data_IF_585801301868
#
_entry.id   IF_585801301868
#
_cell.length_a   1.000
_cell.length_b   1.000
_cell.length_c   1.000
_cell.angle_alpha   90.00
_cell.angle_beta   90.00
_cell.angle_gamma   90.00
#
_symmetry.space_group_name_H-M   'P 1'
#
loop_
_entity.id
_entity.type
_entity.pdbx_description
1 polymer ?
#
# COMPACT_ATOMS: atom_id res chain seq x y z
N UNK A 1 -46.99 83.68 16.69
CA UNK A 1 -47.86 83.21 15.68
C UNK A 1 -46.25 83.38 14.38
N UNK A 2 -46.33 82.09 13.61
CA UNK A 2 -45.26 81.76 12.43
C UNK A 2 -44.14 80.88 13.08
N UNK A 3 -43.51 80.93 12.10
CA UNK A 3 -44.05 79.63 10.88
C UNK A 3 -42.85 79.27 10.15
N UNK A 4 -42.29 78.44 9.42
CA UNK A 4 -41.75 77.93 8.51
C UNK A 4 -40.21 78.37 8.41
N UNK A 5 -39.25 78.21 7.47
CA UNK A 5 -39.06 76.79 6.71
C UNK A 5 -37.65 76.87 6.14
N UNK A 6 -36.54 75.82 5.79
CA UNK A 6 -35.49 76.34 4.85
C UNK A 6 -34.50 76.20 5.69
N UNK A 7 -33.56 75.34 5.59
CA UNK A 7 -32.67 74.31 4.49
C UNK A 7 -31.49 74.92 4.10
N UNK A 8 -30.44 74.43 4.00
CA UNK A 8 -29.24 74.99 2.94
C UNK A 8 -27.80 75.70 3.34
N UNK A 9 -26.67 75.29 3.46
CA UNK A 9 -25.66 74.31 3.02
C UNK A 9 -24.15 74.94 3.60
N UNK A 10 -23.13 74.15 4.00
CA UNK A 10 -21.67 73.82 3.80
C UNK A 10 -20.69 75.13 4.37
N UNK A 11 -20.55 75.22 5.34
CA UNK A 11 -18.80 74.43 5.49
C UNK A 11 -17.85 74.71 6.26
N UNK A 12 -17.05 73.42 5.88
CA UNK A 12 -15.54 72.68 6.91
C UNK A 12 -14.95 74.09 7.45
N UNK A 13 -14.10 73.92 8.69
CA UNK A 13 -12.69 73.48 8.92
C UNK A 13 -12.57 73.51 10.21
N UNK A 14 -11.50 71.97 10.23
CA UNK A 14 -10.95 72.07 11.35
C UNK A 14 -11.02 71.89 13.01
N UNK A 15 -11.19 71.03 14.00
CA UNK A 15 -9.94 70.53 14.27
C UNK A 15 -10.41 69.18 15.22
N UNK A 16 -9.30 67.94 14.60
CA UNK A 16 -9.10 66.75 15.42
C UNK A 16 -8.64 66.68 16.47
N UNK A 17 -9.24 66.07 17.32
CA UNK A 17 -9.91 66.03 19.02
C UNK A 17 -9.44 64.29 19.10
N UNK A 18 -9.50 63.16 19.91
CA UNK A 18 -9.17 61.63 19.97
C UNK A 18 -9.34 60.90 19.43
N UNK A 19 -7.94 60.36 19.27
CA UNK A 19 -7.18 59.40 19.22
C UNK A 19 -5.99 59.10 19.85
N UNK A 20 -6.07 59.03 20.92
CA UNK A 20 -5.09 59.17 22.11
C UNK A 20 -4.95 57.42 22.43
N UNK A 21 -5.63 56.73 22.16
CA UNK A 21 -5.75 55.03 22.49
C UNK A 21 -4.19 54.28 22.51
N UNK A 22 -3.62 54.33 23.34
CA UNK A 22 -2.57 53.45 24.13
C UNK A 22 -2.05 52.45 22.66
N UNK A 23 -0.99 52.79 22.22
CA UNK A 23 0.06 51.90 21.95
C UNK A 23 0.49 51.74 22.46
N UNK A 24 0.10 50.52 24.13
CA UNK A 24 1.14 50.04 25.02
C UNK A 24 1.89 49.13 23.94
N UNK A 25 3.34 49.14 24.31
CA UNK A 25 4.09 47.83 23.56
C UNK A 25 4.06 46.77 24.68
N UNK A 26 3.23 46.05 24.22
CA UNK A 26 3.03 44.41 24.89
C UNK A 26 4.66 44.44 24.88
N UNK A 27 5.13 44.10 26.31
CA UNK A 27 6.24 43.64 26.54
C UNK A 27 5.98 41.93 25.98
N UNK A 28 7.29 42.09 25.08
CA UNK A 28 7.48 40.52 24.40
C UNK A 28 8.44 39.72 25.64
N UNK A 29 7.36 38.82 26.41
CA UNK A 29 7.79 37.74 27.55
C UNK A 29 8.45 37.47 26.19
N UNK A 30 9.96 37.32 26.69
CA UNK A 30 10.75 36.52 25.94
C UNK A 30 11.04 35.03 26.98
N UNK A 31 10.05 34.11 26.24
CA UNK A 31 9.95 32.73 27.16
C UNK A 31 11.13 32.30 27.27
N UNK A 32 11.20 32.29 28.29
CA UNK A 32 11.96 32.07 29.34
C UNK A 32 12.20 30.29 29.30
N UNK A 33 13.83 29.52 28.63
CA UNK A 33 13.50 28.04 28.45
C UNK A 33 13.05 27.13 29.49
N UNK A 34 12.27 26.30 29.35
CA UNK A 34 11.53 26.27 31.19
C UNK A 34 12.65 24.58 31.13
N UNK A 35 12.59 23.97 32.35
CA UNK A 35 13.63 23.15 33.03
C UNK A 35 13.25 21.98 32.01
N UNK A 36 14.52 21.15 31.90
CA UNK A 36 14.34 19.78 30.72
C UNK A 36 14.34 20.41 29.64
N UNK A 37 14.36 21.58 29.21
CA UNK A 37 14.34 22.19 27.63
C UNK A 37 15.59 22.61 27.33
N UNK A 38 15.89 22.55 25.72
CA UNK A 38 17.42 23.21 25.58
C UNK A 38 16.62 24.15 24.30
N UNK A 39 17.23 25.68 24.04
CA UNK A 39 16.99 26.09 22.62
C UNK A 39 17.57 25.52 21.28
N UNK A 40 16.34 25.60 20.33
CA UNK A 40 16.55 25.03 19.16
C UNK A 40 17.57 26.12 18.70
N UNK A 41 18.57 25.11 17.83
CA UNK A 41 19.08 25.79 16.37
C UNK A 41 19.15 26.67 15.59
N UNK A 42 17.95 26.55 15.63
CA UNK A 42 16.76 27.67 14.62
C UNK A 42 16.03 27.78 15.04
N UNK A 43 15.32 29.60 14.99
CA UNK A 43 14.46 30.02 15.13
C UNK A 43 14.47 30.43 17.25
N UNK A 44 13.03 31.17 16.90
CA UNK A 44 12.73 31.89 18.47
C UNK A 44 12.01 30.63 19.51
N UNK A 45 12.59 29.09 19.59
CA UNK A 45 12.30 28.25 19.69
C UNK A 45 13.01 27.58 21.03
N UNK A 46 12.29 26.39 21.87
CA UNK A 46 13.03 25.75 22.54
C UNK A 46 12.18 24.15 22.01
N UNK A 47 12.87 23.25 22.30
CA UNK A 47 12.20 22.03 22.96
C UNK A 47 12.84 21.58 23.94
N UNK A 48 12.00 20.10 23.99
CA UNK A 48 12.52 19.17 25.15
C UNK A 48 13.36 18.20 25.34
N UNK A 49 14.20 18.07 26.22
CA UNK A 49 15.10 17.55 26.39
C UNK A 49 14.84 15.84 26.18
N UNK A 50 15.71 14.73 26.12
CA UNK A 50 15.44 13.62 25.31
C UNK A 50 14.65 13.21 26.98
N UNK A 51 13.57 12.23 26.48
CA UNK A 51 13.05 11.92 27.64
C UNK A 51 11.68 12.21 28.56
N UNK A 52 11.50 13.64 27.70
CA UNK A 52 10.67 14.89 28.08
C UNK A 52 9.50 15.42 26.57
N UNK A 53 8.30 15.39 26.91
CA UNK A 53 7.45 15.53 25.89
C UNK A 53 6.96 17.83 26.44
N UNK A 54 7.07 18.07 25.56
CA UNK A 54 6.58 19.75 24.98
C UNK A 54 5.14 19.66 25.07
N UNK A 55 4.75 20.45 26.75
CA UNK A 55 2.76 20.65 26.69
C UNK A 55 3.49 22.61 26.46
N UNK A 56 2.01 23.05 26.54
CA UNK A 56 2.05 24.56 26.04
C UNK A 56 3.13 25.94 26.69
N UNK A 57 3.65 25.28 27.95
CA UNK A 57 4.78 26.26 28.44
C UNK A 57 6.06 25.21 29.20
N UNK A 58 5.78 23.76 29.41
CA UNK A 58 6.98 23.19 30.24
C UNK A 58 6.82 21.83 29.49
N UNK A 59 8.15 21.34 29.97
CA UNK A 59 8.29 19.66 29.59
C UNK A 59 7.91 18.69 30.34
N UNK A 60 7.57 17.99 30.47
CA UNK A 60 6.64 16.80 31.07
C UNK A 60 7.82 15.50 30.78
N UNK A 61 8.04 15.16 32.14
CA UNK A 61 9.05 13.68 31.39
C UNK A 61 7.88 12.85 31.13
N UNK A 62 7.78 11.78 30.22
CA UNK A 62 7.67 10.80 29.24
C UNK A 62 7.37 9.38 30.52
N UNK A 63 6.41 8.98 31.22
CA UNK A 63 6.20 8.10 31.83
C UNK A 63 5.96 6.56 30.64
N UNK A 64 7.15 6.36 30.14
CA UNK A 64 7.35 4.96 30.29
C UNK A 64 6.87 3.77 30.56
N UNK A 65 6.02 2.72 30.08
CA UNK A 65 5.60 1.40 31.31
C UNK A 65 6.58 0.51 31.10
N UNK A 66 5.98 -0.50 32.06
CA UNK A 66 7.09 -1.81 31.40
C UNK A 66 7.05 -2.07 30.62
N UNK A 67 8.59 -2.52 30.15
CA UNK A 67 8.37 -3.21 28.43
C UNK A 67 8.23 -2.04 27.57
N UNK A 68 8.07 -0.60 27.48
CA UNK A 68 8.88 0.05 27.22
C UNK A 68 10.09 0.74 26.72
N UNK A 69 10.19 1.69 25.75
CA UNK A 69 11.65 2.12 26.07
C UNK A 69 11.58 3.47 25.02
N UNK A 70 12.19 4.49 25.23
CA UNK A 70 12.13 6.22 25.36
C UNK A 70 12.57 6.07 23.39
N UNK A 71 11.72 6.47 22.28
CA UNK A 71 12.18 6.95 21.61
C UNK A 71 12.52 7.97 20.81
N UNK A 72 12.90 8.59 21.69
CA UNK A 72 13.67 10.31 21.70
C UNK A 72 12.96 11.17 20.73
N UNK A 73 11.79 10.97 20.60
CA UNK A 73 10.76 11.91 19.82
C UNK A 73 9.78 12.59 20.78
N UNK A 74 9.59 14.06 21.45
CA UNK A 74 9.17 14.88 22.20
C UNK A 74 7.57 15.04 21.16
N UNK A 75 7.30 14.11 20.16
CA UNK A 75 5.86 14.35 20.10
C UNK A 75 5.04 12.81 19.65
N UNK A 76 4.16 12.41 19.80
CA UNK A 76 3.30 11.21 20.30
C UNK A 76 3.47 10.16 21.70
N UNK A 77 3.31 9.68 21.93
CA UNK A 77 3.72 9.10 23.54
C UNK A 77 5.21 8.84 24.00
N UNK A 78 5.82 9.16 22.86
CA UNK A 78 7.52 9.61 23.29
C UNK A 78 7.93 7.82 23.62
N UNK A 79 7.25 7.17 23.83
CA UNK A 79 7.85 5.64 23.74
C UNK A 79 7.21 4.90 22.98
N UNK A 80 8.05 3.56 22.88
CA UNK A 80 7.39 2.34 22.03
C UNK A 80 7.83 0.67 22.97
N UNK A 81 7.44 0.27 22.50
CA UNK A 81 7.20 -1.56 23.38
C UNK A 81 8.54 -1.78 22.82
N UNK A 82 8.91 -2.60 23.88
CA UNK A 82 10.01 -3.46 23.14
C UNK A 82 9.81 -4.58 22.67
N UNK A 83 10.48 -5.13 21.48
CA UNK A 83 10.35 -6.28 20.45
C UNK A 83 9.54 -7.61 21.56
N UNK A 84 8.34 -8.52 20.84
CA UNK A 84 7.79 -9.42 21.72
C UNK A 84 6.37 -8.42 22.59
N UNK A 85 6.29 -6.98 22.68
CA UNK A 85 5.31 -6.79 23.46
C UNK A 85 4.87 -5.56 22.17
N UNK A 86 3.39 -5.90 22.50
CA UNK A 86 2.58 -4.48 21.79
C UNK A 86 1.78 -3.60 22.56
N UNK A 87 1.12 -2.42 21.81
CA UNK A 87 0.97 -1.48 22.71
C UNK A 87 -0.91 -2.06 23.20
N UNK A 88 -1.36 -1.84 23.68
CA UNK A 88 -2.00 -1.68 24.72
C UNK A 88 -2.35 -0.46 25.43
N UNK A 89 -3.38 0.02 25.57
CA UNK A 89 -3.39 1.79 25.94
C UNK A 89 -2.31 2.49 26.38
N UNK A 90 -2.10 2.79 27.52
CA UNK A 90 -0.70 3.21 28.09
C UNK A 90 0.58 1.88 28.51
N UNK A 91 -0.09 0.68 27.91
CA UNK A 91 0.70 -1.06 28.76
C UNK A 91 1.42 -1.23 27.56
N UNK A 92 2.69 -2.13 27.65
CA UNK A 92 3.00 -3.09 26.20
C UNK A 92 2.98 -3.94 27.37
N UNK A 93 2.23 -5.24 26.39
CA UNK A 93 1.29 -6.41 26.51
C UNK A 93 2.22 -7.88 25.82
N UNK A 94 2.67 -8.52 26.00
CA UNK A 94 3.45 -9.38 25.69
C UNK A 94 2.74 -9.89 24.36
N UNK A 95 3.16 -9.96 23.67
CA UNK A 95 2.52 -10.81 22.07
C UNK A 95 2.32 -12.42 22.64
N UNK A 96 1.08 -12.88 22.64
CA UNK A 96 1.22 -14.59 22.98
C UNK A 96 1.13 -15.09 21.39
N UNK A 97 2.32 -15.58 21.27
CA UNK A 97 2.50 -16.60 19.54
C UNK A 97 2.29 -17.63 19.69
N UNK A 98 1.23 -18.13 19.18
CA UNK A 98 0.67 -19.64 18.77
C UNK A 98 1.75 -20.26 18.54
N UNK A 99 1.29 -21.86 18.65
CA UNK A 99 1.91 -23.07 18.22
C UNK A 99 2.27 -22.42 16.58
N UNK A 100 3.47 -23.02 15.90
CA UNK A 100 3.67 -22.89 14.67
C UNK A 100 3.32 -21.71 13.82
N UNK A 101 4.06 -20.41 14.85
CA UNK A 101 4.40 -19.01 14.69
C UNK A 101 5.73 -18.81 15.55
N UNK A 102 5.86 -17.57 14.51
CA UNK A 102 7.03 -16.91 15.02
C UNK A 102 7.24 -14.87 15.15
N UNK A 103 7.86 -14.22 15.38
CA UNK A 103 7.78 -13.50 15.94
C UNK A 103 8.27 -12.56 14.60
N UNK A 104 7.34 -11.68 13.98
CA UNK A 104 7.84 -11.49 12.64
C UNK A 104 8.92 -10.44 12.80
N UNK A 105 9.24 -9.55 11.87
CA UNK A 105 10.51 -9.23 11.62
C UNK A 105 10.81 -7.61 12.05
N UNK A 106 9.72 -7.03 12.40
CA UNK A 106 9.49 -5.74 13.03
C UNK A 106 8.87 -5.75 14.30
N UNK A 107 8.71 -7.36 14.96
CA UNK A 107 9.08 -7.26 16.12
C UNK A 107 7.48 -7.26 17.16
N UNK A 108 6.60 -6.83 16.38
CA UNK A 108 5.28 -6.19 16.99
C UNK A 108 4.17 -7.26 16.47
N UNK A 109 4.06 -8.39 16.07
CA UNK A 109 3.13 -8.91 15.05
C UNK A 109 4.25 -10.44 15.41
N UNK A 110 2.98 -11.36 14.97
CA UNK A 110 3.71 -12.95 14.97
C UNK A 110 3.02 -13.17 13.68
N UNK A 111 3.68 -14.40 12.55
CA UNK A 111 3.67 -14.43 11.53
C UNK A 111 3.47 -16.08 11.65
N UNK A 112 2.81 -17.29 11.24
CA UNK A 112 3.00 -18.51 10.90
C UNK A 112 3.85 -18.79 10.05
N UNK A 113 4.53 -20.17 11.04
CA UNK A 113 5.85 -20.76 10.46
C UNK A 113 5.16 -21.61 8.77
N UNK A 114 6.33 -21.30 7.86
CA UNK A 114 6.20 -22.20 6.75
C UNK A 114 5.41 -23.30 6.54
N UNK A 115 4.52 -23.54 5.73
CA UNK A 115 3.36 -24.70 5.71
C UNK A 115 2.38 -24.92 6.81
N UNK A 116 1.81 -23.35 7.75
CA UNK A 116 1.33 -22.80 8.63
C UNK A 116 0.39 -22.03 7.89
N UNK A 117 -0.80 -21.55 7.91
CA UNK A 117 -1.25 -20.49 7.88
C UNK A 117 -2.57 -19.85 9.06
N UNK A 118 -2.49 -18.44 8.94
CA UNK A 118 -3.34 -17.96 10.21
C UNK A 118 -4.76 -18.41 9.43
N UNK A 119 -5.92 -19.00 10.98
CA UNK A 119 -7.06 -18.94 11.15
C UNK A 119 -7.53 -18.59 12.44
N UNK A 120 -8.03 -17.84 12.33
CA UNK A 120 -8.88 -17.51 13.66
C UNK A 120 -7.52 -17.42 14.87
N UNK A 121 -6.62 -16.53 14.98
CA UNK A 121 -5.75 -16.38 15.75
C UNK A 121 -4.83 -17.41 16.11
N UNK A 122 -4.32 -18.68 15.23
CA UNK A 122 -3.95 -19.85 15.17
C UNK A 122 -3.32 -20.29 13.85
N UNK A 123 -2.18 -20.71 14.32
CA UNK A 123 -1.37 -21.44 12.90
C UNK A 123 -1.92 -22.89 12.29
N UNK A 124 -2.53 -22.96 11.83
CA UNK A 124 -3.15 -24.36 11.02
C UNK A 124 -2.54 -24.72 10.06
N UNK A 125 -2.10 -25.79 9.96
CA UNK A 125 -1.01 -26.86 8.82
C UNK A 125 -2.01 -26.36 7.61
N UNK A 126 -1.25 -26.14 6.24
CA UNK A 126 -1.51 -25.90 5.42
C UNK A 126 -1.81 -27.48 4.62
N UNK A 127 -3.13 -27.85 4.28
CA UNK A 127 -3.21 -29.33 3.49
C UNK A 127 -2.73 -29.11 2.14
N UNK A 128 -1.79 -29.51 1.62
CA UNK A 128 -0.86 -29.66 0.03
C UNK A 128 -1.51 -30.85 -0.58
N UNK A 129 -2.31 -30.54 -1.13
CA UNK A 129 -3.64 -31.71 -2.30
C UNK A 129 -1.88 -32.25 -3.28
N UNK A 130 -2.61 -33.42 -3.74
CA UNK A 130 -1.15 -34.58 -4.15
C UNK A 130 -1.03 -34.19 -5.93
N UNK A 131 0.37 -33.62 -6.51
CA UNK A 131 0.65 -32.67 -7.48
C UNK A 131 0.93 -31.55 -6.72
N UNK A 132 0.87 -30.57 -5.88
CA UNK A 132 0.95 -29.52 -5.47
C UNK A 132 2.55 -29.51 -3.95
N UNK A 133 2.88 -28.33 -4.24
CA UNK A 133 3.83 -27.93 -3.19
C UNK A 133 3.72 -26.92 -2.74
N UNK A 134 3.97 -26.22 -1.21
CA UNK A 134 3.89 -25.36 -1.03
C UNK A 134 4.56 -23.92 -1.49
N UNK A 135 3.45 -23.30 -1.79
CA UNK A 135 3.67 -21.70 -2.54
C UNK A 135 5.08 -20.89 -1.10
N UNK A 136 5.28 -19.91 -2.10
CA UNK A 136 6.17 -18.87 -1.48
C UNK A 136 5.28 -18.12 -1.32
N UNK A 137 4.38 -17.68 -1.87
CA UNK A 137 2.91 -16.69 -1.52
C UNK A 137 2.52 -16.74 -0.04
N UNK A 138 2.42 -15.30 -0.01
CA UNK A 138 1.89 -14.97 1.63
C UNK A 138 0.31 -14.67 1.62
N UNK A 139 -0.26 -14.72 0.02
CA UNK A 139 -1.64 -14.75 -0.08
C UNK A 139 -2.23 -16.04 -0.92
N UNK A 140 -3.23 -16.09 -0.96
CA UNK A 140 -4.11 -17.44 -1.49
C UNK A 140 -4.62 -18.76 -0.56
N UNK A 141 -3.96 -19.87 -1.93
CA UNK A 141 -4.20 -21.11 -0.91
C UNK A 141 -3.10 -21.94 -0.29
N UNK A 142 -2.12 -21.16 -0.20
CA UNK A 142 -0.52 -21.28 0.12
C UNK A 142 0.16 -22.35 -0.51
N UNK A 143 -0.85 -23.14 -1.58
CA UNK A 143 0.27 -24.00 -2.25
C UNK A 143 -0.08 -23.88 -3.76
N UNK A 144 1.00 -24.59 -4.60
CA UNK A 144 0.62 -24.00 -6.21
C UNK A 144 0.62 -25.66 -6.53
N UNK A 145 0.44 -25.84 -7.64
CA UNK A 145 0.33 -27.43 -8.42
C UNK A 145 1.86 -27.17 -8.90
N UNK A 146 2.18 -28.28 -9.19
CA UNK A 146 3.57 -28.95 -9.74
C UNK A 146 3.17 -28.85 -11.55
N UNK A 147 4.33 -28.47 -12.48
CA UNK A 147 4.32 -28.15 -13.51
C UNK A 147 3.11 -29.56 -14.66
N UNK A 148 2.56 -28.89 -15.27
CA UNK A 148 1.80 -30.05 -15.61
C UNK A 148 0.18 -30.18 -15.63
N UNK A 149 -0.28 -29.30 -14.31
CA UNK A 149 -0.98 -29.68 -13.18
C UNK A 149 -1.75 -28.22 -13.56
N UNK A 150 -2.99 -28.27 -12.83
CA UNK A 150 -3.87 -26.69 -13.01
C UNK A 150 -4.87 -26.68 -11.56
N UNK A 151 -4.44 -25.78 -10.75
CA UNK A 151 -5.16 -25.64 -9.87
C UNK A 151 -6.69 -25.52 -9.82
N UNK A 152 -7.16 -26.41 -8.84
CA UNK A 152 -8.78 -26.37 -8.51
C UNK A 152 -9.24 -26.04 -7.15
N UNK A 153 -10.22 -25.54 -6.54
CA UNK A 153 -10.64 -25.17 -5.30
C UNK A 153 -9.24 -25.45 -3.75
N UNK A 154 -9.87 -27.41 -4.42
CA UNK A 154 -9.05 -28.13 -3.10
C UNK A 154 -8.35 -29.25 -3.63
N UNK A 155 -7.46 -29.01 -5.12
CA UNK A 155 -6.81 -30.07 -5.64
C UNK A 155 -6.12 -29.51 -7.13
N UNK A 156 -5.32 -30.19 -7.33
CA UNK A 156 -3.86 -30.08 -8.56
C UNK A 156 -4.62 -31.29 -10.13
N UNK A 157 -5.20 -30.50 -10.96
CA UNK A 157 -5.86 -31.65 -11.51
C UNK A 157 -4.89 -31.73 -13.09
N UNK A 158 -4.54 -33.07 -13.90
CA UNK A 158 -3.74 -33.05 -14.67
C UNK A 158 -4.53 -32.06 -16.25
N UNK A 159 -3.22 -31.27 -16.54
CA UNK A 159 -3.72 -31.18 -17.85
C UNK A 159 -3.65 -31.74 -19.40
N UNK A 160 -4.71 -32.00 -20.00
CA UNK A 160 -4.75 -32.97 -20.77
C UNK A 160 -4.25 -32.26 -22.04
N UNK A 161 -3.01 -32.63 -22.26
CA UNK A 161 -2.53 -31.91 -23.59
C UNK A 161 -2.86 -32.64 -24.90
N UNK A 162 -3.16 -31.58 -25.41
CA UNK A 162 -4.13 -32.58 -27.15
C UNK A 162 -2.84 -32.16 -28.06
N UNK A 163 -3.14 -33.33 -29.01
CA UNK A 163 -1.86 -33.20 -29.97
C UNK A 163 -1.50 -32.02 -30.62
N UNK A 164 -0.73 -31.89 -30.93
CA UNK A 164 -0.07 -30.41 -31.71
C UNK A 164 -0.05 -29.25 -30.59
N UNK A 165 0.33 -29.89 -29.39
CA UNK A 165 0.03 -28.61 -28.23
C UNK A 165 1.58 -29.06 -27.56
N UNK A 166 1.71 -27.83 -26.13
CA UNK A 166 2.84 -27.93 -25.55
C UNK A 166 2.36 -27.32 -23.79
N UNK A 167 2.63 -27.62 -22.91
CA UNK A 167 2.17 -27.10 -21.74
C UNK A 167 3.04 -25.64 -21.22
N UNK A 168 2.31 -24.46 -20.88
CA UNK A 168 2.31 -23.03 -20.93
C UNK A 168 2.10 -22.68 -19.40
N UNK A 169 3.06 -22.09 -18.97
CA UNK A 169 2.91 -22.22 -17.69
C UNK A 169 3.06 -20.26 -17.62
N UNK A 170 2.43 -19.63 -18.47
CA UNK A 170 2.34 -18.43 -18.27
C UNK A 170 1.09 -18.09 -17.84
N UNK A 171 0.08 -18.65 -17.18
CA UNK A 171 -0.83 -18.46 -16.13
C UNK A 171 -1.88 -17.36 -16.45
N UNK A 172 -2.41 -17.24 -17.89
CA UNK A 172 -3.61 -16.77 -18.33
C UNK A 172 -4.75 -17.72 -18.80
N UNK A 173 -4.39 -18.69 -19.30
CA UNK A 173 -4.72 -19.87 -20.02
C UNK A 173 -5.40 -21.22 -19.34
N UNK A 174 -6.14 -22.56 -20.06
CA UNK A 174 -5.93 -24.14 -19.96
C UNK A 174 -4.74 -24.56 -19.63
N UNK A 175 -3.10 -23.88 -19.78
CA UNK A 175 -2.43 -24.66 -19.07
C UNK A 175 -1.31 -25.25 -20.46
N UNK A 176 -1.82 -24.93 -21.92
CA UNK A 176 -1.18 -25.08 -22.64
C UNK A 176 -1.46 -23.92 -23.72
N UNK A 177 -0.68 -24.01 -24.89
CA UNK A 177 -0.25 -23.10 -26.24
C UNK A 177 -0.47 -24.83 -27.57
N UNK A 178 -0.61 -24.17 -28.19
CA UNK A 178 -0.57 -24.90 -29.54
C UNK A 178 0.87 -24.31 -30.51
N UNK A 179 1.34 -26.12 -30.93
CA UNK A 179 2.58 -25.58 -31.67
C UNK A 179 2.49 -24.73 -32.84
N UNK A 180 3.94 -23.89 -33.08
CA UNK A 180 3.80 -23.22 -34.62
C UNK A 180 2.94 -23.95 -35.70
N UNK A 181 2.34 -23.24 -36.55
CA UNK A 181 1.63 -23.83 -37.44
C UNK A 181 -0.22 -24.70 -37.09
N UNK A 182 -0.03 -24.63 -35.74
CA UNK A 182 -1.90 -24.69 -35.30
C UNK A 182 -2.36 -23.80 -34.46
N UNK A 183 -3.41 -24.28 -34.70
CA UNK A 183 -4.79 -23.14 -33.53
C UNK A 183 -5.50 -23.51 -32.89
N UNK A 184 -5.52 -22.99 -31.73
CA UNK A 184 -6.82 -23.45 -30.88
C UNK A 184 -8.13 -23.28 -31.18
N UNK A 185 -8.68 -24.37 -31.39
CA UNK A 185 -10.23 -24.95 -31.60
C UNK A 185 -10.93 -25.92 -30.97
N UNK A 186 -12.11 -25.43 -30.13
CA UNK A 186 -12.30 -26.58 -28.86
C UNK A 186 -11.73 -27.20 -28.41
N UNK A 187 -10.60 -26.92 -27.60
CA UNK A 187 -9.61 -27.74 -26.74
C UNK A 187 -8.64 -28.86 -27.52
N UNK A 188 -8.32 -28.36 -28.93
CA UNK A 188 -7.47 -28.91 -29.82
C UNK A 188 -6.58 -28.11 -30.35
N UNK A 189 -5.73 -28.48 -31.05
CA UNK A 189 -4.86 -27.42 -32.15
C UNK A 189 -4.66 -28.14 -33.18
N UNK A 190 -5.50 -27.24 -33.85
CA UNK A 190 -5.84 -27.68 -35.36
C UNK A 190 -4.97 -27.12 -36.88
N UNK A 191 -4.42 -27.59 -37.53
CA UNK A 191 -3.62 -26.49 -38.83
C UNK A 191 -3.72 -25.38 -38.65
N UNK A 192 -3.05 -24.89 -38.94
CA UNK A 192 -3.28 -23.46 -39.96
C UNK A 192 -3.41 -23.11 -41.40
N UNK A 193 -4.59 -23.10 -42.27
CA UNK A 193 -5.07 -23.56 -43.77
C UNK A 193 -4.22 -22.50 -43.57
N UNK A 194 -2.47 -22.25 -44.80
CA UNK A 194 -2.30 -21.13 -45.04
C UNK A 194 -2.93 -20.83 -46.61
N UNK A 195 -3.74 -19.85 -47.07
CA UNK A 195 -3.54 -19.18 -48.43
C UNK A 195 -2.85 -19.09 -49.64
N UNK A 196 -2.68 -18.98 -50.83
CA UNK A 196 -1.93 -18.41 -51.27
C UNK A 196 -1.55 -16.82 -51.21
N UNK A 197 -0.57 -16.67 -51.36
CA UNK A 197 0.47 -15.51 -50.98
C UNK A 197 -0.16 -15.13 -49.16
N UNK A 198 -0.21 -15.89 -48.39
CA UNK A 198 0.13 -15.66 -46.69
C UNK A 198 1.21 -16.49 -46.11
N UNK A 199 1.64 -15.98 -44.80
CA UNK A 199 2.51 -16.96 -44.35
C UNK A 199 2.22 -17.04 -42.64
N UNK A 200 2.40 -17.68 -41.44
CA UNK A 200 2.00 -17.81 -40.53
C UNK A 200 3.00 -16.18 -39.50
N UNK A 201 2.18 -15.73 -38.92
CA UNK A 201 2.00 -14.73 -37.91
C UNK A 201 3.05 -14.88 -36.87
N UNK A 202 3.69 -13.56 -36.46
CA UNK A 202 4.44 -13.34 -35.26
C UNK A 202 4.22 -14.93 -34.23
N UNK A 203 3.03 -14.88 -33.76
CA UNK A 203 2.99 -15.78 -33.28
C UNK A 203 2.46 -17.55 -33.22
N UNK A 204 2.43 -17.28 -34.88
CA UNK A 204 2.52 -18.83 -35.25
C UNK A 204 1.69 -19.73 -35.18
N UNK A 205 0.19 -18.92 -34.41
CA UNK A 205 -1.57 -19.58 -34.20
C UNK A 205 -2.09 -18.99 -35.10
N UNK A 206 -1.71 -17.77 -35.96
CA UNK A 206 -2.47 -17.80 -36.88
C UNK A 206 -1.71 -17.01 -38.24
N UNK A 207 -2.31 -16.39 -39.75
CA UNK A 207 -1.47 -16.31 -40.81
C UNK A 207 -1.88 -14.79 -41.07
N UNK A 208 -1.37 -14.29 -41.52
CA UNK A 208 -0.91 -13.06 -42.19
C UNK A 208 -0.53 -12.90 -44.26
N UNK A 209 -1.26 -12.14 -44.90
CA UNK A 209 -0.66 -11.90 -45.91
C UNK A 209 0.79 -11.21 -45.93
N UNK A 210 1.37 -12.20 -47.21
CA UNK A 210 2.58 -11.68 -47.81
C UNK A 210 2.95 -10.12 -48.22
N UNK A 211 3.88 -9.48 -48.35
CA UNK A 211 3.87 -8.77 -48.82
C UNK A 211 3.75 -7.91 -50.16
N UNK A 212 2.45 -6.94 -50.01
CA UNK A 212 1.92 -6.18 -51.23
C UNK A 212 0.53 -6.90 -51.61
N UNK A 213 0.18 -7.60 -50.38
CA UNK A 213 -1.43 -8.46 -50.49
C UNK A 213 -2.36 -7.76 -49.27
N UNK A 214 -3.24 -7.90 -49.34
CA UNK A 214 -4.48 -7.27 -48.53
C UNK A 214 -5.06 -8.72 -48.20
N UNK A 215 -5.86 -8.70 -46.46
CA UNK A 215 -6.33 -9.50 -46.30
C UNK A 215 -7.82 -9.53 -46.86
N UNK A 216 -8.35 -10.54 -47.49
CA UNK A 216 -10.61 -10.44 -47.55
C UNK A 216 -10.53 -11.91 -47.23
N UNK A 217 -11.31 -11.92 -46.61
CA UNK A 217 -11.93 -13.29 -45.85
C UNK A 217 -10.96 -13.95 -45.17
N UNK A 218 -10.66 -15.28 -46.05
CA UNK A 218 -9.82 -16.50 -45.83
C UNK A 218 -9.09 -16.33 -46.93
N UNK A 219 -8.63 -15.51 -47.59
CA UNK A 219 -7.94 -15.21 -49.17
C UNK A 219 -6.89 -13.48 -49.20
N UNK A 220 -5.81 -14.09 -49.33
CA UNK A 220 -4.72 -12.79 -49.81
C UNK A 220 -5.11 -12.15 -51.02
N UNK A 221 -5.61 -10.79 -51.49
CA UNK A 221 -5.56 -10.37 -52.73
C UNK A 221 -4.76 -9.29 -52.93
N UNK A 222 -4.54 -8.94 -54.27
CA UNK A 222 -3.75 -7.54 -54.77
C UNK A 222 -4.82 -6.68 -54.29
N UNK A 223 -4.76 -5.37 -53.70
CA UNK A 223 -5.30 -4.43 -53.19
C UNK A 223 -5.82 -3.45 -54.54
#
# INVERSE_FOLDING_TARGET
MNNHSQSRLLRNLTVILFALTLIWPYPTIAETIPKNAHAEKYGSGWKCDKGYMKTESKCLKIQTPKHGFLTGRSYSEGWNCLRGYKRDNKKCIAIKIPKNAFLNDAGYEWECERGYKERSGTCSKINIPKNAYLSSDTYGKGWECVRGFQATNEACIKIEVPENAYLDDSGYKVGWKCLRGFKANQGKCNPVILPANAHLDYSGNDWECDASFTKSANRCLRP
#
